data_IF_667528852668
#
_entry.id   IF_667528852668
#
_cell.length_a   1.000
_cell.length_b   1.000
_cell.length_c   1.000
_cell.angle_alpha   90.00
_cell.angle_beta   90.00
_cell.angle_gamma   90.00
#
_symmetry.space_group_name_H-M   'P 1'
#
loop_
_entity.id
_entity.type
_entity.pdbx_description
1 polymer ?
#
# COMPACT_ATOMS: atom_id res chain seq x y z
N UNK A 1 -8.48 -15.60 14.08
CA UNK A 1 -8.71 -15.37 13.54
C UNK A 1 -9.03 -14.06 12.65
N UNK A 2 -8.83 -14.17 11.35
CA UNK A 2 -8.81 -12.32 10.86
C UNK A 2 -9.88 -11.55 11.46
N UNK A 3 -9.58 -10.48 11.53
CA UNK A 3 -11.50 -9.47 12.26
C UNK A 3 -10.76 -8.68 11.45
N UNK A 4 -11.72 -7.81 11.48
CA UNK A 4 -12.08 -6.56 10.73
C UNK A 4 -11.35 -5.32 11.25
N UNK A 5 -11.02 -5.22 12.60
CA UNK A 5 -9.69 -4.76 12.81
C UNK A 5 -8.28 -4.79 12.46
N UNK A 6 -7.90 -6.00 12.48
CA UNK A 6 -6.59 -6.34 11.78
C UNK A 6 -6.33 -6.16 10.48
N UNK A 7 -7.94 -6.34 9.38
CA UNK A 7 -7.54 -6.05 8.20
C UNK A 7 -7.78 -4.37 7.96
N UNK A 8 -8.23 -3.13 9.16
CA UNK A 8 -8.13 -1.87 8.70
C UNK A 8 -6.78 -1.65 9.16
N UNK A 9 -5.72 -2.36 10.11
CA UNK A 9 -4.74 -2.09 10.35
C UNK A 9 -3.63 -2.20 9.55
N UNK A 10 -4.02 -3.46 8.68
CA UNK A 10 -2.76 -3.71 7.43
C UNK A 10 -3.16 -2.71 6.10
N UNK A 11 -4.37 -2.12 5.98
CA UNK A 11 -5.22 -0.62 5.34
C UNK A 11 -4.12 0.45 5.43
N UNK A 12 -3.83 0.86 6.84
CA UNK A 12 -3.47 2.03 7.46
C UNK A 12 -2.13 1.71 6.88
N UNK A 13 -1.07 0.70 7.33
CA UNK A 13 0.11 0.21 6.85
C UNK A 13 0.65 0.09 5.42
N UNK A 14 -0.20 -0.26 4.79
CA UNK A 14 -0.31 0.00 3.54
C UNK A 14 -0.17 1.58 2.94
N UNK A 15 -1.04 2.12 3.29
CA UNK A 15 -1.11 3.75 3.15
C UNK A 15 0.73 3.96 3.69
N UNK A 16 0.70 3.92 4.96
CA UNK A 16 1.65 4.44 5.21
C UNK A 16 3.17 3.95 4.12
N UNK A 17 2.85 2.34 3.52
CA UNK A 17 4.03 2.22 3.24
C UNK A 17 4.27 2.85 1.61
N UNK A 18 2.98 3.13 1.03
CA UNK A 18 2.98 3.29 -0.22
C UNK A 18 3.41 5.14 -0.17
N UNK A 19 2.90 6.00 0.77
CA UNK A 19 3.93 7.45 1.33
C UNK A 19 5.84 7.36 0.85
N UNK A 20 5.62 6.18 1.83
CA UNK A 20 7.07 6.14 1.87
C UNK A 20 7.74 5.54 0.52
N UNK A 21 7.23 4.72 -0.07
CA UNK A 21 8.20 4.43 -1.48
C UNK A 21 7.71 5.31 -2.55
N UNK A 22 6.81 6.25 -2.66
CA UNK A 22 6.27 7.56 -3.27
C UNK A 22 7.66 8.71 -2.90
N UNK A 23 7.73 8.63 -1.68
CA UNK A 23 9.12 10.06 -1.39
C UNK A 23 10.33 9.42 -1.93
N UNK A 24 10.25 8.21 -1.92
CA UNK A 24 11.61 6.85 -1.83
C UNK A 24 12.05 7.15 -4.00
N UNK A 25 10.49 7.02 -4.50
CA UNK A 25 10.91 6.99 -6.08
C UNK A 25 11.03 8.35 -6.13
N UNK A 26 10.32 9.70 -5.47
CA UNK A 26 10.56 10.92 -5.51
C UNK A 26 12.16 11.88 -6.07
N UNK A 27 12.85 11.03 -4.69
CA UNK A 27 14.05 11.30 -4.22
C UNK A 27 15.14 10.60 -5.47
N UNK A 28 14.69 9.56 -6.11
CA UNK A 28 15.12 9.09 -7.54
C UNK A 28 14.94 9.32 -8.77
N UNK A 29 14.08 10.07 -9.03
CA UNK A 29 13.79 10.37 -10.24
C UNK A 29 14.66 11.72 -10.91
N UNK A 30 14.42 11.65 -12.03
CA UNK A 30 15.80 12.05 -12.93
C UNK A 30 17.29 12.41 -12.12
N UNK A 31 17.81 11.56 -11.55
CA UNK A 31 19.33 10.86 -11.52
C UNK A 31 19.68 9.96 -11.86
N UNK A 32 20.37 9.28 -11.56
CA UNK A 32 20.82 8.03 -12.42
C UNK A 32 20.74 6.58 -12.14
N UNK A 33 19.59 6.96 -11.22
CA UNK A 33 19.21 5.86 -10.56
C UNK A 33 17.45 5.50 -11.34
N UNK A 34 17.18 6.43 -12.02
CA UNK A 34 15.61 6.31 -12.10
C UNK A 34 15.17 5.23 -12.38
N UNK A 35 15.59 3.99 -13.48
CA UNK A 35 15.24 3.19 -13.42
C UNK A 35 14.41 2.51 -12.00
N UNK A 36 15.43 2.40 -11.02
CA UNK A 36 14.93 2.10 -9.65
C UNK A 36 13.55 2.93 -9.05
N UNK A 37 13.54 4.78 -9.48
CA UNK A 37 12.44 5.36 -9.41
C UNK A 37 11.03 4.82 -10.28
N UNK A 38 10.97 4.06 -11.05
CA UNK A 38 9.88 3.38 -12.03
C UNK A 38 9.56 2.35 -11.10
N UNK A 39 10.11 1.36 -10.81
CA UNK A 39 10.34 -0.11 -10.32
C UNK A 39 9.71 0.07 -9.11
N UNK A 40 10.18 1.37 -8.32
CA UNK A 40 9.21 2.13 -6.85
C UNK A 40 7.57 2.64 -7.08
N UNK A 41 7.80 3.37 -8.18
CA UNK A 41 6.36 3.48 -8.92
C UNK A 41 5.36 2.23 -9.24
N UNK A 42 6.45 1.29 -9.67
CA UNK A 42 4.98 0.30 -9.72
C UNK A 42 4.93 -0.81 -8.63
N UNK A 43 5.84 -0.50 -7.10
CA UNK A 43 5.49 -1.52 -6.15
C UNK A 43 4.69 -0.36 -5.48
N UNK A 44 4.67 1.05 -5.72
CA UNK A 44 3.36 1.36 -5.29
C UNK A 44 2.06 1.31 -5.78
N UNK A 45 1.94 1.47 -6.98
CA UNK A 45 1.02 0.81 -7.52
C UNK A 45 0.14 -0.35 -7.38
N UNK A 46 1.30 -1.60 -6.77
CA UNK A 46 0.76 -2.97 -6.67
C UNK A 46 0.19 -3.02 -5.07
N UNK A 47 0.99 -2.31 -4.15
CA UNK A 47 0.29 -1.82 -3.09
C UNK A 47 -1.08 -1.36 -2.49
N UNK A 48 -1.54 -0.17 -3.92
CA UNK A 48 -2.81 0.49 -4.22
C UNK A 48 -3.19 -0.75 -4.30
N UNK A 49 -3.31 -1.32 -5.41
CA UNK A 49 -4.01 -2.63 -5.86
C UNK A 49 -4.31 -3.47 -4.48
N UNK A 50 -3.44 -4.12 -3.65
CA UNK A 50 -3.22 -4.70 -2.34
C UNK A 50 -4.05 -4.00 -1.65
N UNK A 51 -4.33 -3.15 -0.80
CA UNK A 51 -5.10 -2.02 -0.51
C UNK A 51 -6.80 -1.92 -1.00
N UNK A 52 -6.60 -1.82 -1.78
CA UNK A 52 -8.35 -2.14 -2.09
C UNK A 52 -9.37 -3.58 -2.26
N UNK A 53 -8.13 -4.41 -1.96
CA UNK A 53 -8.70 -5.72 -2.34
C UNK A 53 -8.59 -5.95 -0.65
N UNK A 54 -8.22 -5.90 -0.05
CA UNK A 54 -7.91 -5.48 2.04
C UNK A 54 -9.42 -5.11 2.01
N UNK A 55 -9.63 -3.90 1.53
CA UNK A 55 -11.06 -3.04 1.71
C UNK A 55 -12.13 -3.46 1.45
N UNK A 56 -12.39 -4.16 0.78
CA UNK A 56 -13.12 -5.68 0.03
C UNK A 56 -13.29 -6.72 1.31
N UNK A 57 -12.38 -6.97 1.29
CA UNK A 57 -12.34 -8.39 1.93
C UNK A 57 -12.97 -8.05 3.86
N UNK A 58 -11.78 -6.77 4.06
CA UNK A 58 -13.01 -5.94 5.37
C UNK A 58 -14.64 -5.57 5.53
N UNK A 59 -14.73 -5.51 4.43
CA UNK A 59 -16.40 -5.25 3.99
C UNK A 59 -16.97 -6.84 4.05
N UNK A 60 -16.32 -7.74 3.41
CA UNK A 60 -16.97 -8.87 3.97
C UNK A 60 -16.98 -9.61 5.00
N UNK A 61 -16.44 -9.06 6.25
CA UNK A 61 -16.24 -9.47 7.45
C UNK A 61 -17.18 -9.11 8.43
N UNK A 62 -17.76 -9.80 9.53
CA UNK A 62 -18.83 -9.19 10.51
C UNK A 62 -18.26 -8.03 11.06
N UNK A 63 -18.44 -6.91 11.33
CA UNK A 63 -18.64 -6.28 12.69
C UNK A 63 -18.80 -6.88 13.88
N UNK A 64 -17.79 -7.30 14.88
CA UNK A 64 -17.92 -7.37 16.08
C UNK A 64 -18.57 -6.98 16.61
N UNK A 65 -19.75 -7.00 17.48
CA UNK A 65 -20.50 -5.92 17.87
C UNK A 65 -20.21 -6.04 19.23
#
# INVERSE_FOLDING_TARGET
MVSRAELSSLETAIRELCDRVTNAADELIGTTEENVALDLYEVERSLRTAQRRISRAAGGLPTER
#
